data_IF_101024087674
#
_entry.id   IF_101024087674
#
_cell.length_a   1.000
_cell.length_b   1.000
_cell.length_c   1.000
_cell.angle_alpha   90.00
_cell.angle_beta   90.00
_cell.angle_gamma   90.00
#
_symmetry.space_group_name_H-M   'P 1'
#
loop_
_entity.id
_entity.type
_entity.pdbx_description
1 polymer ?
#
# COMPACT_ATOMS: atom_id res chain seq x y z
N UNK A 1 -21.75 33.58 11.96
CA UNK A 1 -21.69 33.07 10.50
C UNK A 1 -21.66 32.07 10.57
N UNK A 2 -22.55 31.68 9.73
CA UNK A 2 -22.33 29.64 9.94
C UNK A 2 -21.16 29.16 8.27
N UNK A 3 -20.55 29.91 7.99
CA UNK A 3 -19.48 30.46 6.46
C UNK A 3 -18.12 29.94 7.34
N UNK A 4 -18.00 29.80 8.69
CA UNK A 4 -16.63 29.59 9.04
C UNK A 4 -16.51 27.91 10.23
N UNK A 5 -18.06 27.68 10.71
CA UNK A 5 -18.18 26.40 10.62
C UNK A 5 -18.27 25.10 9.82
N UNK A 6 -18.42 26.03 8.31
CA UNK A 6 -18.56 24.32 7.65
C UNK A 6 -17.03 24.81 7.09
N UNK A 7 -16.49 25.72 6.93
CA UNK A 7 -14.97 25.50 6.34
C UNK A 7 -14.11 25.05 7.28
N UNK A 8 -14.28 25.17 8.75
CA UNK A 8 -13.56 24.25 9.66
C UNK A 8 -13.65 22.73 9.49
N UNK A 9 -15.33 22.12 9.20
CA UNK A 9 -15.18 21.08 9.06
C UNK A 9 -15.09 20.51 7.48
N UNK A 10 -14.69 21.17 6.43
CA UNK A 10 -14.67 20.77 5.49
C UNK A 10 -12.73 20.30 5.45
N UNK A 11 -12.19 21.68 6.50
CA UNK A 11 -10.42 21.11 6.59
C UNK A 11 -10.39 19.38 7.62
N UNK A 12 -11.55 19.43 8.27
CA UNK A 12 -11.23 18.04 9.24
C UNK A 12 -11.06 17.39 8.05
N UNK A 13 -12.39 17.19 7.47
CA UNK A 13 -12.96 16.27 5.85
C UNK A 13 -11.53 15.63 5.61
N UNK A 14 -11.17 17.17 5.10
CA UNK A 14 -9.64 17.13 4.09
C UNK A 14 -8.35 16.21 4.92
N UNK A 15 -8.41 16.76 6.40
CA UNK A 15 -6.98 16.08 6.50
C UNK A 15 -7.38 14.76 7.36
N UNK A 16 -8.95 14.59 7.14
CA UNK A 16 -8.82 12.68 8.13
C UNK A 16 -8.62 12.00 6.74
N UNK A 17 -8.95 12.94 5.43
CA UNK A 17 -8.92 12.10 4.20
C UNK A 17 -7.53 11.37 3.81
N UNK A 18 -6.83 12.55 4.14
CA UNK A 18 -5.08 12.63 3.78
C UNK A 18 -4.87 11.58 4.78
N UNK A 19 -5.15 11.27 6.24
CA UNK A 19 -4.63 10.43 7.10
C UNK A 19 -5.24 8.98 6.64
N UNK A 20 -6.23 8.96 6.16
CA UNK A 20 -6.87 7.41 5.51
C UNK A 20 -5.91 7.21 4.43
N UNK A 21 -6.31 7.90 2.91
CA UNK A 21 -5.08 7.36 2.45
C UNK A 21 -3.68 6.77 2.66
N UNK A 22 -3.10 7.89 3.25
CA UNK A 22 -1.68 7.66 3.92
C UNK A 22 -1.63 5.99 4.87
N UNK A 23 -2.87 5.72 5.74
CA UNK A 23 -3.03 4.20 6.28
C UNK A 23 -3.31 3.24 4.90
N UNK A 24 -4.19 3.42 4.09
CA UNK A 24 -4.35 2.58 3.17
C UNK A 24 -3.15 2.42 2.29
N UNK A 25 -2.15 3.22 2.36
CA UNK A 25 -1.00 2.53 1.30
C UNK A 25 -0.46 1.76 2.45
N UNK A 26 0.19 2.55 3.70
CA UNK A 26 0.96 1.66 4.62
C UNK A 26 0.48 -0.07 4.81
N UNK A 27 -0.75 0.10 4.97
CA UNK A 27 -1.42 -1.25 5.08
C UNK A 27 -1.12 -1.93 4.01
N UNK A 28 -1.22 -1.28 2.15
CA UNK A 28 -0.85 -2.05 1.06
C UNK A 28 0.10 -2.48 0.94
N UNK A 29 1.43 -1.62 1.35
CA UNK A 29 2.61 -1.97 1.32
C UNK A 29 3.27 -2.96 2.34
N UNK A 30 2.48 -2.89 3.49
CA UNK A 30 3.03 -4.31 4.69
C UNK A 30 2.27 -5.78 3.67
N UNK A 31 0.80 -5.72 3.49
CA UNK A 31 0.30 -7.25 2.85
C UNK A 31 1.10 -7.20 1.69
N UNK A 32 2.12 -6.89 1.12
CA UNK A 32 2.70 -6.93 -0.31
C UNK A 32 4.37 -7.73 0.62
N UNK A 33 4.76 -7.26 1.39
CA UNK A 33 5.62 -7.78 2.04
C UNK A 33 4.99 -9.07 3.03
N UNK A 34 3.89 -9.08 4.06
CA UNK A 34 3.93 -10.15 4.37
C UNK A 34 3.59 -11.40 3.05
N UNK A 35 3.20 -10.96 1.84
CA UNK A 35 2.82 -12.22 0.87
C UNK A 35 4.26 -12.58 -0.07
N UNK A 36 5.50 -11.92 -0.07
CA UNK A 36 6.58 -11.82 -0.40
C UNK A 36 7.09 -13.06 0.43
N UNK A 37 6.83 -12.50 1.51
CA UNK A 37 7.47 -13.58 2.94
C UNK A 37 7.18 -14.92 2.77
N UNK A 38 5.99 -15.00 2.43
CA UNK A 38 5.03 -16.05 2.48
C UNK A 38 5.66 -16.99 1.47
N UNK A 39 5.57 -16.68 0.00
CA UNK A 39 6.51 -17.04 -0.73
C UNK A 39 7.60 -17.77 -1.05
N UNK A 40 8.28 -16.87 -0.32
CA UNK A 40 10.11 -16.88 0.04
C UNK A 40 10.39 -17.99 1.51
N UNK A 41 9.42 -18.08 1.64
CA UNK A 41 9.41 -18.94 2.66
C UNK A 41 8.56 -20.43 2.65
N UNK A 42 7.68 -20.53 1.10
CA UNK A 42 7.27 -21.50 0.90
C UNK A 42 5.99 -21.76 1.63
N UNK A 43 5.21 -21.01 2.88
CA UNK A 43 4.29 -21.11 3.26
C UNK A 43 2.99 -21.17 1.93
N UNK A 44 3.11 -20.04 1.18
CA UNK A 44 2.10 -19.88 -0.04
C UNK A 44 2.73 -20.50 -1.21
N UNK A 45 1.83 -20.85 -1.63
CA UNK A 45 2.17 -21.72 -3.32
C UNK A 45 1.44 -21.19 -4.50
N UNK A 46 0.84 -20.35 -4.70
CA UNK A 46 0.08 -19.79 -5.56
C UNK A 46 -0.15 -17.78 -5.30
N UNK A 47 -0.90 -17.75 -6.66
CA UNK A 47 -1.69 -16.31 -6.26
C UNK A 47 -2.81 -15.93 -6.61
N UNK A 48 -3.48 -16.87 -6.91
CA UNK A 48 -4.92 -16.81 -7.48
C UNK A 48 -6.09 -16.91 -6.26
N UNK A 49 -5.62 -16.26 -4.89
CA UNK A 49 -6.24 -16.27 -4.15
C UNK A 49 -6.04 -14.41 -4.14
N UNK A 50 -5.56 -13.71 -4.59
CA UNK A 50 -4.82 -12.44 -4.83
C UNK A 50 -5.86 -11.88 -5.79
N UNK A 51 -6.26 -10.42 -5.69
CA UNK A 51 -6.93 -9.78 -6.66
C UNK A 51 -5.91 -9.17 -8.09
N UNK A 52 -6.15 -9.36 -8.98
CA UNK A 52 -5.30 -8.48 -10.45
C UNK A 52 -4.70 -7.52 -10.04
N UNK A 53 -5.51 -6.07 -8.86
CA UNK A 53 -4.75 -4.96 -9.01
C UNK A 53 -3.51 -5.47 -7.43
N UNK A 54 -3.88 -6.45 -6.96
CA UNK A 54 -2.37 -6.92 -5.87
C UNK A 54 -1.22 -7.14 -6.35
N UNK A 55 -1.78 -8.32 -7.44
CA UNK A 55 -0.43 -8.64 -8.27
C UNK A 55 0.02 -8.13 -8.76
N UNK A 56 -0.45 -7.23 -9.26
CA UNK A 56 0.12 -6.09 -10.34
C UNK A 56 1.18 -5.11 -9.44
N UNK A 57 0.40 -4.76 -8.45
CA UNK A 57 1.25 -3.83 -6.96
C UNK A 57 2.71 -4.68 -6.60
N UNK A 58 2.58 -6.45 -6.11
CA UNK A 58 3.39 -7.12 -6.37
C UNK A 58 4.33 -7.22 -6.99
N UNK A 59 4.02 -7.37 -8.44
CA UNK A 59 4.79 -7.42 -9.72
C UNK A 59 6.08 -6.19 -9.42
N UNK A 60 5.27 -4.93 -9.03
CA UNK A 60 5.95 -3.66 -9.19
C UNK A 60 6.81 -3.67 -8.05
N UNK A 61 6.65 -4.02 -6.80
CA UNK A 61 7.71 -4.53 -5.69
C UNK A 61 8.81 -5.33 -5.44
N UNK A 62 8.28 -6.30 -6.44
CA UNK A 62 9.56 -7.10 -6.44
C UNK A 62 10.22 -6.74 -7.50
N UNK A 63 10.43 -6.27 -8.98
CA UNK A 63 10.79 -5.67 -10.22
C UNK A 63 11.56 -4.09 -9.08
N UNK A 64 11.17 -3.60 -8.24
CA UNK A 64 11.83 -2.90 -7.43
C UNK A 64 13.13 -2.83 -6.05
N UNK A 65 12.52 -4.37 -5.38
CA UNK A 65 13.45 -4.88 -5.02
C UNK A 65 15.09 -5.27 -5.64
N UNK A 66 14.83 -5.94 -6.62
CA UNK A 66 15.94 -6.90 -7.55
C UNK A 66 16.68 -5.39 -7.61
N UNK A 67 15.26 -4.80 -8.70
CA UNK A 67 16.40 -3.47 -8.99
C UNK A 67 17.37 -2.61 -7.85
N UNK A 68 17.06 -2.10 -6.55
CA UNK A 68 17.51 -2.00 -5.52
C UNK A 68 18.65 -2.81 -5.27
N UNK A 69 18.92 -4.27 -5.46
CA UNK A 69 19.63 -5.30 -4.95
C UNK A 69 20.87 -4.90 -6.08
N UNK A 70 20.52 -5.15 -7.52
CA UNK A 70 21.32 -4.93 -8.64
C UNK A 70 22.24 -3.37 -8.34
N UNK A 71 21.69 -2.22 -7.94
CA UNK A 71 21.94 -1.30 -7.70
C UNK A 71 23.57 -1.25 -6.74
N UNK A 72 23.31 -2.23 -6.00
CA UNK A 72 24.05 -2.56 -4.29
C UNK A 72 25.28 -3.24 -4.82
N UNK A 73 25.26 -4.05 -5.99
CA UNK A 73 26.46 -5.10 -6.23
C UNK A 73 27.56 -4.81 -7.62
#
# INVERSE_FOLDING_TARGET
MPVDEKAILEKKIGATRVKMEKLQRTTREMEIKLVIWDLMSGHRKNLDDLSLDFVDDLQKAIKKCIQEVRERI
#
